data_IF_212606594759
#
_entry.id   IF_212606594759
#
_cell.length_a   1.000
_cell.length_b   1.000
_cell.length_c   1.000
_cell.angle_alpha   90.00
_cell.angle_beta   90.00
_cell.angle_gamma   90.00
#
_symmetry.space_group_name_H-M   'P 1'
#
loop_
_entity.id
_entity.type
_entity.pdbx_description
1 polymer ?
#
# COMPACT_ATOMS: atom_id res chain seq x y z
N UNK A 1 8.98 2.46 -22.03
CA UNK A 1 10.12 3.31 -21.08
C UNK A 1 9.21 4.51 -20.60
N UNK A 2 9.41 4.50 -19.00
CA UNK A 2 9.16 5.28 -18.16
C UNK A 2 9.91 6.57 -18.04
N UNK A 3 10.05 7.94 -18.59
CA UNK A 3 10.50 8.88 -18.79
C UNK A 3 10.58 9.28 -17.81
N UNK A 4 11.47 10.46 -17.79
CA UNK A 4 11.81 11.51 -16.51
C UNK A 4 10.29 12.65 -16.90
N UNK A 5 9.70 12.56 -18.02
CA UNK A 5 8.42 13.58 -17.98
C UNK A 5 7.65 12.62 -17.38
N UNK A 6 7.36 11.43 -17.71
CA UNK A 6 6.40 10.52 -17.12
C UNK A 6 6.36 10.45 -15.24
N UNK A 7 8.06 10.45 -15.13
CA UNK A 7 7.63 10.63 -13.09
C UNK A 7 7.35 12.22 -12.76
N UNK A 8 7.21 12.86 -13.24
CA UNK A 8 7.20 14.34 -12.78
C UNK A 8 5.83 14.29 -13.41
N UNK A 9 4.98 13.64 -13.94
CA UNK A 9 3.48 13.44 -14.30
C UNK A 9 2.82 13.08 -13.40
N UNK A 10 3.25 11.62 -12.75
CA UNK A 10 3.21 11.30 -11.92
C UNK A 10 3.41 11.57 -10.52
N UNK A 11 4.44 12.09 -10.20
CA UNK A 11 4.59 13.32 -8.58
C UNK A 11 3.46 13.99 -8.79
N UNK A 12 3.15 15.12 -9.94
CA UNK A 12 2.30 16.23 -10.07
C UNK A 12 0.92 15.52 -9.84
N UNK A 13 0.58 14.63 -10.44
CA UNK A 13 -1.08 13.84 -10.23
C UNK A 13 -0.98 13.06 -8.53
N UNK A 14 -0.23 12.73 -7.93
CA UNK A 14 -0.13 12.80 -6.83
C UNK A 14 -0.83 14.17 -5.68
N UNK A 15 0.00 14.85 -5.87
CA UNK A 15 0.18 16.39 -5.07
C UNK A 15 -1.29 17.00 -6.02
N UNK A 16 -1.71 16.29 -6.87
CA UNK A 16 -3.47 16.86 -7.19
C UNK A 16 -4.02 15.69 -6.27
N UNK A 17 -3.80 14.66 -6.12
CA UNK A 17 -4.96 14.04 -5.32
C UNK A 17 -5.02 14.01 -3.77
N UNK A 18 -3.73 14.87 -3.50
CA UNK A 18 -3.35 14.65 -2.20
C UNK A 18 -4.36 16.41 -1.47
N UNK A 19 -3.78 17.13 -2.67
CA UNK A 19 -4.60 18.70 -2.47
C UNK A 19 -6.74 18.55 -2.93
N UNK A 20 -6.77 17.45 -3.25
CA UNK A 20 -8.25 17.43 -3.34
C UNK A 20 -8.55 16.82 -1.57
N UNK A 21 -7.97 15.59 -1.23
CA UNK A 21 -8.53 15.00 -0.50
C UNK A 21 -8.18 15.86 0.77
N UNK A 22 -7.09 17.14 1.19
CA UNK A 22 -6.74 18.16 1.97
C UNK A 22 -8.19 18.92 2.15
N UNK A 23 -8.62 19.35 0.91
CA UNK A 23 -9.21 20.38 0.66
C UNK A 23 -10.86 20.04 1.18
N UNK A 24 -11.44 18.52 0.46
CA UNK A 24 -12.53 17.73 0.97
C UNK A 24 -12.67 17.53 2.70
N UNK A 25 -11.40 17.15 3.23
CA UNK A 25 -11.25 17.10 4.76
C UNK A 25 -11.08 18.14 5.23
N UNK A 26 -10.88 19.14 4.96
CA UNK A 26 -11.14 20.70 5.83
C UNK A 26 -12.81 21.07 5.45
N UNK A 27 -13.17 21.03 4.38
CA UNK A 27 -14.83 21.21 4.06
C UNK A 27 -15.60 20.22 4.66
N UNK A 28 -15.74 19.12 4.97
CA UNK A 28 -16.10 18.11 5.91
C UNK A 28 -16.27 18.46 7.42
N UNK A 29 -15.30 19.10 7.43
CA UNK A 29 -14.90 19.25 8.89
C UNK A 29 -15.81 20.89 10.15
N UNK A 30 -15.64 21.59 8.45
CA UNK A 30 -16.71 22.51 8.92
C UNK A 30 -18.26 22.47 9.31
N UNK A 31 -18.53 20.96 8.87
CA UNK A 31 -20.05 20.42 9.03
C UNK A 31 -19.85 19.84 10.70
N UNK A 32 -19.35 19.35 10.42
CA UNK A 32 -18.74 18.61 12.11
C UNK A 32 -18.15 18.86 13.20
N UNK A 33 -18.19 20.29 13.54
CA UNK A 33 -17.07 20.98 14.90
C UNK A 33 -17.66 20.90 15.95
N UNK A 34 -18.58 19.55 16.23
CA UNK A 34 -19.05 19.31 17.47
C UNK A 34 -19.23 17.85 18.30
N UNK A 35 -17.45 17.79 19.06
CA UNK A 35 -17.31 16.38 19.95
C UNK A 35 -15.86 15.56 19.71
N UNK A 36 -14.97 16.51 19.44
CA UNK A 36 -13.54 15.97 20.28
C UNK A 36 -13.26 16.72 21.00
N UNK A 37 -13.54 16.46 22.26
CA UNK A 37 -12.78 16.97 23.38
C UNK A 37 -12.18 15.92 24.00
N UNK A 38 -10.78 15.72 23.75
CA UNK A 38 -9.67 14.89 24.11
C UNK A 38 -8.29 15.81 23.81
N UNK A 39 -8.27 16.75 25.01
CA UNK A 39 -6.75 16.76 25.35
C UNK A 39 -5.66 15.90 25.26
N UNK A 40 -5.69 15.49 24.17
CA UNK A 40 -4.19 14.29 24.85
C UNK A 40 -3.20 15.06 24.35
N UNK A 41 -1.87 15.38 24.87
CA UNK A 41 -0.83 15.91 25.10
C UNK A 41 -0.73 15.30 23.47
N UNK A 42 -0.13 16.65 22.18
CA UNK A 42 0.28 16.59 20.89
C UNK A 42 1.50 15.79 20.87
N UNK A 43 2.71 16.25 22.01
CA UNK A 43 3.60 15.75 21.73
C UNK A 43 4.14 14.70 22.23
N UNK A 44 3.38 13.96 23.45
CA UNK A 44 3.18 12.42 23.29
C UNK A 44 2.72 11.16 22.08
N UNK A 45 1.83 12.24 21.69
CA UNK A 45 1.03 11.29 20.94
C UNK A 45 2.32 10.99 19.43
N UNK A 46 2.25 12.49 18.99
CA UNK A 46 3.40 12.30 18.11
C UNK A 46 4.97 11.66 18.87
N UNK A 47 5.26 11.65 19.81
CA UNK A 47 6.54 10.92 20.16
C UNK A 47 6.09 9.25 19.58
N UNK A 48 4.83 8.36 20.11
CA UNK A 48 4.49 7.40 20.33
C UNK A 48 4.64 7.02 18.86
N UNK A 49 3.73 7.70 18.00
CA UNK A 49 3.74 7.67 16.68
C UNK A 49 5.25 7.16 15.91
N UNK A 50 6.04 8.06 15.60
CA UNK A 50 7.36 8.31 15.16
C UNK A 50 8.28 6.71 16.10
N UNK A 51 8.17 6.90 17.30
CA UNK A 51 8.95 5.93 17.62
C UNK A 51 8.15 4.76 17.46
N UNK A 52 6.60 3.98 17.33
CA UNK A 52 6.45 3.00 16.55
C UNK A 52 6.23 3.07 15.35
N UNK A 53 6.30 4.11 14.57
CA UNK A 53 6.34 3.62 12.82
C UNK A 53 8.04 3.38 12.83
N UNK A 54 8.99 4.06 13.55
CA UNK A 54 10.48 3.73 13.57
C UNK A 54 10.90 2.26 13.66
N UNK A 55 10.19 1.72 14.82
CA UNK A 55 10.31 0.23 15.30
C UNK A 55 9.59 -0.49 14.25
N UNK A 56 8.58 -0.09 13.39
CA UNK A 56 8.30 -0.94 12.44
C UNK A 56 8.13 -1.00 11.24
N UNK A 57 9.10 0.17 10.50
CA UNK A 57 9.75 -0.13 9.71
C UNK A 57 11.29 -0.61 9.57
N UNK A 58 12.13 -0.22 11.41
CA UNK A 58 13.37 -0.99 11.59
C UNK A 58 13.16 -2.78 11.30
N UNK A 59 12.12 -3.40 12.20
CA UNK A 59 11.69 -4.48 11.86
C UNK A 59 11.41 -5.36 10.98
N UNK A 60 10.64 -4.65 10.42
CA UNK A 60 10.49 -5.01 8.43
C UNK A 60 11.85 -5.12 7.81
N UNK A 61 12.93 -4.14 7.55
CA UNK A 61 14.04 -4.51 7.11
C UNK A 61 14.50 -5.01 7.46
N UNK A 62 14.85 -5.33 9.36
CA UNK A 62 15.48 -6.20 9.77
C UNK A 62 14.94 -7.51 9.18
N UNK A 63 13.78 -7.92 9.01
CA UNK A 63 13.10 -9.38 8.46
C UNK A 63 13.53 -9.49 7.52
N UNK A 64 13.08 -8.43 6.05
CA UNK A 64 14.15 -8.47 4.65
C UNK A 64 14.75 -8.89 4.60
N UNK A 65 15.94 -8.02 5.32
CA UNK A 65 17.43 -8.38 5.33
C UNK A 65 17.41 -10.03 5.48
N UNK A 66 17.29 -10.33 7.00
CA UNK A 66 17.34 -11.62 6.93
C UNK A 66 16.79 -12.88 5.97
N UNK A 67 15.65 -12.53 5.77
CA UNK A 67 15.15 -13.56 4.82
C UNK A 67 15.61 -13.53 3.30
N UNK A 68 16.06 -12.12 2.76
CA UNK A 68 16.89 -11.89 1.85
C UNK A 68 18.35 -12.96 1.82
N UNK A 69 19.36 -12.74 2.51
CA UNK A 69 20.10 -13.74 2.79
C UNK A 69 19.92 -15.08 3.05
N UNK A 70 18.71 -15.65 3.90
CA UNK A 70 18.24 -16.87 3.53
C UNK A 70 17.86 -17.74 2.41
N UNK A 71 16.99 -16.93 1.36
CA UNK A 71 16.64 -17.29 0.09
C UNK A 71 17.89 -17.20 -0.59
N UNK A 72 18.70 -16.40 -0.70
CA UNK A 72 20.04 -16.17 -1.47
C UNK A 72 20.93 -17.17 -1.16
N UNK A 73 21.24 -17.73 0.18
CA UNK A 73 21.91 -19.10 0.20
C UNK A 73 20.85 -20.78 0.07
N UNK A 74 20.02 -20.38 0.04
CA UNK A 74 19.61 -21.60 -0.78
C UNK A 74 18.97 -21.56 -2.45
N UNK A 75 19.62 -21.05 -2.86
CA UNK A 75 19.84 -20.63 -4.15
C UNK A 75 19.09 -20.02 -4.98
N UNK A 76 17.98 -19.26 -4.57
CA UNK A 76 16.69 -18.81 -5.15
C UNK A 76 17.15 -17.25 -5.78
N UNK A 77 16.33 -17.33 -7.12
CA UNK A 77 16.84 -16.38 -7.91
C UNK A 77 16.49 -14.83 -7.17
N UNK A 78 17.58 -13.73 -7.43
CA UNK A 78 17.66 -12.24 -7.10
C UNK A 78 16.02 -11.60 -7.35
N UNK A 79 15.49 -12.29 -8.90
CA UNK A 79 14.22 -12.10 -9.10
C UNK A 79 12.93 -12.05 -8.43
N UNK A 80 13.00 -13.64 -8.12
CA UNK A 80 11.92 -14.04 -7.18
C UNK A 80 11.75 -13.65 -5.75
N UNK A 81 12.96 -13.34 -5.04
CA UNK A 81 13.47 -12.88 -4.14
C UNK A 81 13.10 -11.51 -3.77
N UNK A 82 12.98 -10.57 -4.94
CA UNK A 82 12.78 -9.20 -5.19
C UNK A 82 11.11 -9.14 -5.41
N UNK A 83 10.45 -9.92 -5.78
CA UNK A 83 8.44 -10.21 -6.16
C UNK A 83 8.13 -11.20 -4.97
N UNK A 84 8.95 -11.48 -3.83
CA UNK A 84 8.36 -12.31 -2.96
C UNK A 84 8.80 -11.65 -1.35
N UNK A 85 9.70 -12.08 -1.25
CA UNK A 85 10.75 -11.55 0.16
C UNK A 85 10.25 -10.17 0.74
N UNK A 86 10.92 -9.28 -0.95
CA UNK A 86 10.86 -7.78 -0.28
C UNK A 86 9.50 -7.39 -0.95
N UNK A 87 8.89 -7.95 -1.56
CA UNK A 87 7.43 -7.47 -1.71
C UNK A 87 6.77 -7.58 -0.39
N UNK A 88 6.77 -8.70 0.14
CA UNK A 88 5.55 -9.13 1.39
C UNK A 88 6.25 -8.00 2.20
N UNK A 89 7.89 -8.24 2.64
CA UNK A 89 8.51 -7.45 3.62
C UNK A 89 8.66 -6.16 3.76
N UNK A 90 8.25 -5.10 2.31
CA UNK A 90 8.28 -3.62 2.56
C UNK A 90 6.54 -3.74 2.46
N UNK A 91 5.02 -4.31 2.56
CA UNK A 91 4.13 -4.12 3.02
C UNK A 91 3.76 -4.34 3.95
N UNK A 92 5.19 -5.04 5.22
CA UNK A 92 4.68 -5.62 6.72
C UNK A 92 3.91 -4.11 7.45
N UNK A 93 4.52 -2.66 7.52
CA UNK A 93 3.97 -1.97 7.88
C UNK A 93 2.69 -1.55 7.84
N UNK A 94 2.24 -1.72 6.70
CA UNK A 94 1.18 -1.45 5.80
C UNK A 94 0.40 -2.78 6.84
N UNK A 95 0.57 -3.97 6.19
CA UNK A 95 -0.65 -5.20 6.94
C UNK A 95 -0.61 -4.74 8.43
N UNK A 96 0.20 -4.50 9.45
CA UNK A 96 -0.11 -4.64 10.43
C UNK A 96 -0.64 -3.26 10.66
N UNK A 97 -0.78 -2.30 10.20
CA UNK A 97 -1.18 -0.84 10.31
C UNK A 97 -3.11 -1.06 10.40
N UNK A 98 -3.22 -1.74 8.71
CA UNK A 98 -4.57 -2.10 8.51
C UNK A 98 -4.82 -3.32 9.32
N UNK A 99 -4.51 -4.21 9.88
CA UNK A 99 -4.81 -5.11 10.37
C UNK A 99 -5.69 -5.02 12.31
N UNK A 100 -4.77 -3.79 12.47
CA UNK A 100 -4.91 -2.94 14.18
C UNK A 100 -6.46 -2.31 13.78
N UNK A 101 -6.13 -1.69 12.37
CA UNK A 101 -7.73 -0.47 12.36
C UNK A 101 -8.55 -1.68 11.96
N UNK A 102 -8.41 -2.84 11.23
CA UNK A 102 -9.81 -3.90 11.79
C UNK A 102 -10.08 -4.24 12.30
N UNK A 103 -9.58 -4.76 13.70
CA UNK A 103 -9.47 -5.15 14.94
C UNK A 103 -10.05 -3.90 15.75
N UNK A 104 -10.09 -3.01 15.54
CA UNK A 104 -10.42 -1.68 15.83
C UNK A 104 -11.96 -1.27 15.74
N UNK A 105 -12.26 -2.18 14.51
CA UNK A 105 -13.70 -1.83 14.20
C UNK A 105 -13.48 -0.59 13.22
N UNK A 106 -12.29 -0.24 12.51
CA UNK A 106 -12.23 1.24 11.71
C UNK A 106 -12.07 0.42 10.27
N UNK A 107 -12.60 -0.15 9.86
CA UNK A 107 -12.64 -0.39 7.97
C UNK A 107 -12.38 0.45 7.01
N UNK A 108 -12.87 1.83 7.47
CA UNK A 108 -12.46 3.11 6.37
C UNK A 108 -10.54 3.20 6.79
N UNK A 109 -10.23 3.04 7.64
CA UNK A 109 -8.80 3.31 7.98
C UNK A 109 -8.14 2.22 7.54
N UNK A 110 -8.53 1.03 7.33
CA UNK A 110 -7.72 -0.35 7.06
C UNK A 110 -8.04 -0.20 5.11
N UNK A 111 -8.83 -0.04 4.85
CA UNK A 111 -9.22 0.42 3.28
C UNK A 111 -8.53 1.81 2.77
N UNK A 112 -8.28 2.70 3.70
CA UNK A 112 -7.92 3.70 3.25
C UNK A 112 -5.76 3.45 3.16
N UNK A 113 -5.27 2.91 4.10
CA UNK A 113 -4.46 2.60 4.11
C UNK A 113 -4.08 1.81 3.19
N UNK A 114 -4.36 0.84 2.59
CA UNK A 114 -4.26 -0.42 1.78
C UNK A 114 -4.44 0.93 -0.20
N UNK A 115 -5.59 1.74 0.07
CA UNK A 115 -5.44 2.49 -1.42
C UNK A 115 -4.71 3.16 -1.17
N UNK A 116 -4.31 4.25 -0.44
CA UNK A 116 -3.44 4.82 -0.04
C UNK A 116 -1.84 4.65 -0.67
N UNK A 117 -1.28 3.17 0.39
CA UNK A 117 -0.43 2.58 0.09
C UNK A 117 -0.26 2.61 -1.98
N UNK A 118 -1.16 1.37 -2.37
CA UNK A 118 -1.37 1.65 -3.89
C UNK A 118 -1.05 3.05 -4.48
N UNK A 119 -1.56 4.09 -4.27
CA UNK A 119 -1.76 5.34 -4.91
C UNK A 119 0.04 5.76 -4.68
N UNK A 120 0.58 5.75 -3.56
CA UNK A 120 1.65 6.11 -3.22
C UNK A 120 2.78 5.17 -4.02
N UNK A 121 2.75 3.96 -3.99
CA UNK A 121 4.29 3.47 -4.41
C UNK A 121 3.74 3.78 -6.39
N UNK A 122 2.70 3.98 -6.96
CA UNK A 122 2.15 3.59 -8.26
C UNK A 122 2.45 5.11 -8.58
N UNK A 123 2.43 6.46 -7.96
CA UNK A 123 2.48 7.65 -8.46
C UNK A 123 4.01 8.32 -7.81
N UNK A 124 4.27 8.11 -6.51
CA UNK A 124 5.47 8.66 -5.67
C UNK A 124 6.52 7.85 -5.86
N UNK A 125 6.50 6.45 -5.57
CA UNK A 125 7.71 5.79 -6.13
C UNK A 125 7.92 5.26 -7.28
N UNK A 126 7.33 5.24 -8.11
CA UNK A 126 7.83 5.27 -9.67
C UNK A 126 8.28 6.21 -9.84
N UNK A 127 7.17 7.39 -9.58
CA UNK A 127 7.18 8.76 -10.58
C UNK A 127 8.91 9.21 -10.02
N UNK A 128 9.10 8.92 -8.58
CA UNK A 128 10.57 9.72 -8.10
C UNK A 128 11.56 8.86 -8.58
N UNK A 129 11.33 7.64 -8.80
CA UNK A 129 12.19 6.57 -9.52
C UNK A 129 12.72 6.89 -10.79
N UNK A 130 11.66 7.17 -11.82
CA UNK A 130 11.90 7.28 -12.83
C UNK A 130 12.16 9.05 -13.62
N UNK A 131 12.29 10.03 -12.22
CA UNK A 131 12.94 11.33 -12.30
C UNK A 131 14.49 11.00 -11.98
N UNK A 132 14.74 10.11 -11.06
CA UNK A 132 16.14 9.83 -10.95
C UNK A 132 17.16 9.35 -11.53
N UNK A 133 16.65 7.96 -12.19
CA UNK A 133 16.63 7.21 -13.42
C UNK A 133 15.67 6.33 -14.22
N UNK A 134 15.15 7.50 -15.63
CA UNK A 134 14.76 6.52 -16.34
C UNK A 134 14.72 5.25 -16.32
N UNK A 135 13.83 4.42 -16.56
CA UNK A 135 13.87 2.73 -16.58
C UNK A 135 12.54 2.41 -17.76
N UNK A 136 13.25 1.22 -17.91
CA UNK A 136 12.64 0.29 -19.35
C UNK A 136 12.11 -0.56 -18.22
N UNK A 137 10.41 -0.28 -18.75
CA UNK A 137 9.49 -1.58 -17.99
C UNK A 137 9.63 -3.02 -19.03
N UNK A 138 9.72 -3.83 -18.40
CA UNK A 138 9.71 -5.06 -19.16
C UNK A 138 8.29 -5.36 -19.59
N UNK A 139 8.10 -6.09 -20.70
CA UNK A 139 6.74 -5.93 -21.30
C UNK A 139 5.82 -6.44 -20.47
N UNK A 140 6.52 -8.08 -19.44
CA UNK A 140 5.42 -8.75 -18.95
C UNK A 140 4.64 -7.99 -17.79
N UNK A 141 5.51 -7.15 -17.15
CA UNK A 141 5.05 -6.10 -16.46
C UNK A 141 4.02 -5.06 -16.42
N UNK A 142 3.59 -4.74 -18.04
CA UNK A 142 2.64 -4.25 -18.62
C UNK A 142 1.67 -4.91 -18.44
N UNK A 143 1.90 -5.98 -19.09
CA UNK A 143 0.90 -7.27 -19.89
C UNK A 143 0.64 -7.91 -19.07
N UNK A 144 1.13 -8.42 -18.04
CA UNK A 144 0.66 -9.64 -16.67
C UNK A 144 0.42 -8.93 -15.75
N UNK A 145 1.19 -7.95 -14.91
CA UNK A 145 1.28 -8.04 -13.72
C UNK A 145 0.30 -6.73 -13.76
N UNK A 146 0.36 -5.65 -14.27
CA UNK A 146 -0.61 -4.40 -14.29
C UNK A 146 -1.55 -4.46 -13.93
N UNK A 147 -2.53 -5.31 -15.07
CA UNK A 147 -3.87 -5.85 -15.26
C UNK A 147 -3.97 -6.12 -14.22
N UNK A 148 -3.72 -7.19 -13.36
CA UNK A 148 -3.64 -7.84 -12.24
C UNK A 148 -4.15 -6.88 -11.08
N UNK A 149 -3.01 -6.02 -11.08
CA UNK A 149 -2.73 -5.52 -9.77
C UNK A 149 -3.84 -4.04 -10.06
N UNK A 150 -4.06 -3.90 -11.43
CA UNK A 150 -5.99 -2.54 -11.79
C UNK A 150 -7.22 -3.53 -11.10
N UNK A 151 -7.20 -4.70 -11.72
CA UNK A 151 -8.20 -5.36 -11.47
C UNK A 151 -8.23 -5.73 -9.82
N UNK A 152 -7.53 -6.17 -9.36
CA UNK A 152 -7.41 -6.56 -8.10
C UNK A 152 -8.15 -5.20 -7.19
N UNK A 153 -7.18 -3.89 -7.09
CA UNK A 153 -7.71 -2.72 -6.72
C UNK A 153 -8.82 -2.42 -7.22
N UNK A 154 -9.45 -2.76 -8.11
CA UNK A 154 -11.27 -2.02 -8.70
C UNK A 154 -12.02 -2.93 -7.80
N UNK A 155 -11.20 -4.35 -7.53
CA UNK A 155 -12.24 -5.59 -6.97
C UNK A 155 -12.31 -5.18 -5.20
N UNK A 156 -11.22 -4.45 -5.09
CA UNK A 156 -11.18 -3.62 -3.65
C UNK A 156 -12.02 -2.72 -3.17
N UNK A 157 -11.90 -1.75 -4.10
CA UNK A 157 -12.79 -0.27 -4.39
C UNK A 157 -14.45 -1.08 -4.29
N UNK A 158 -14.52 -1.99 -5.10
CA UNK A 158 -16.09 -2.37 -5.68
C UNK A 158 -16.33 -3.10 -4.02
N UNK A 159 -16.08 -3.82 -3.20
CA UNK A 159 -15.81 -4.21 -2.68
C UNK A 159 -16.30 -3.42 -1.55
N UNK A 160 -15.55 -2.34 -1.37
CA UNK A 160 -15.80 -1.79 -0.46
C UNK A 160 -16.56 -0.53 -0.38
N UNK A 161 -17.43 0.28 -1.51
CA UNK A 161 -18.34 1.02 -1.77
C UNK A 161 -19.85 0.00 -1.19
N UNK A 162 -20.06 0.81 -0.13
CA UNK A 162 -21.35 0.24 0.37
C UNK A 162 -22.44 1.31 -0.03
N UNK A 163 -23.28 0.95 -0.54
CA UNK A 163 -24.25 2.30 -1.18
C UNK A 163 -25.44 3.12 0.41
N UNK A 164 -25.58 2.38 1.47
CA UNK A 164 -26.45 2.34 2.47
C UNK A 164 -25.41 2.34 3.84
N UNK A 165 -24.51 2.21 4.49
CA UNK A 165 -24.27 1.47 4.92
C UNK A 165 -22.42 1.45 5.52
N UNK A 166 -21.65 1.58 6.25
CA UNK A 166 -20.00 1.92 6.62
C UNK A 166 -19.75 0.57 5.79
N UNK A 167 -18.52 0.96 5.09
CA UNK A 167 -17.45 -0.11 4.49
C UNK A 167 -17.11 -1.18 5.19
N UNK A 168 -17.88 -2.25 4.66
CA UNK A 168 -17.81 -3.73 5.30
C UNK A 168 -16.99 -4.67 4.49
N UNK A 169 -15.63 -4.86 4.22
CA UNK A 169 -15.46 -6.47 3.81
C UNK A 169 -15.84 -7.48 4.54
N UNK A 170 -16.73 -8.15 3.89
CA UNK A 170 -17.24 -8.88 4.99
C UNK A 170 -16.07 -10.64 4.45
N UNK A 171 -16.06 -11.92 5.26
CA UNK A 171 -15.01 -12.10 5.37
C UNK A 171 -14.64 -13.17 4.03
N UNK A 172 -16.26 -13.57 3.34
CA UNK A 172 -15.72 -13.98 2.10
C UNK A 172 -15.16 -13.51 1.09
N UNK A 173 -15.55 -11.99 0.53
CA UNK A 173 -14.95 -11.26 -0.22
C UNK A 173 -13.14 -11.18 0.20
N UNK A 174 -12.86 -11.01 1.48
CA UNK A 174 -11.78 -10.98 1.93
C UNK A 174 -10.93 -12.46 1.67
N UNK A 175 -11.06 -13.46 1.82
CA UNK A 175 -10.68 -15.02 1.30
C UNK A 175 -10.73 -15.13 0.07
N UNK A 176 -11.83 -14.40 -0.86
CA UNK A 176 -11.76 -14.87 -2.10
C UNK A 176 -10.77 -13.86 -2.60
N UNK A 177 -10.24 -12.54 -1.94
CA UNK A 177 -9.10 -11.83 -2.21
C UNK A 177 -7.74 -12.20 -1.94
N UNK A 178 -8.03 -13.23 -1.02
CA UNK A 178 -6.57 -13.91 -0.57
C UNK A 178 -6.24 -14.73 -1.00
N UNK A 179 -6.98 -16.36 -1.57
CA UNK A 179 -6.95 -17.31 -1.98
C UNK A 179 -6.33 -16.41 -3.75
N UNK A 180 -6.91 -15.38 -4.94
CA UNK A 180 -6.62 -15.04 -5.53
C UNK A 180 -4.62 -14.32 -5.51
N UNK A 181 -4.75 -13.56 -4.66
CA UNK A 181 -3.23 -13.30 -4.49
C UNK A 181 -2.19 -15.03 -4.19
N UNK A 182 -2.95 -16.09 -3.81
CA UNK A 182 -1.93 -16.81 -3.61
C UNK A 182 -2.01 -17.64 -4.79
N UNK A 183 -2.84 -17.62 -5.37
CA UNK A 183 -2.95 -18.42 -7.00
C UNK A 183 -1.84 -17.76 -8.05
N UNK A 184 -2.29 -16.52 -7.66
CA UNK A 184 -1.25 -15.35 -8.48
C UNK A 184 0.12 -15.50 -8.24
N UNK A 185 0.32 -15.17 -7.30
CA UNK A 185 1.95 -15.72 -6.45
C UNK A 185 2.41 -17.35 -7.07
N UNK A 186 1.66 -18.22 -6.66
CA UNK A 186 2.10 -19.64 -7.29
C UNK A 186 2.33 -19.40 -8.67
N UNK A 187 1.87 -18.89 -9.71
CA UNK A 187 1.69 -18.92 -11.39
C UNK A 187 3.16 -18.09 -11.39
N UNK A 188 3.13 -17.00 -10.46
CA UNK A 188 4.32 -15.95 -10.76
C UNK A 188 5.92 -16.95 -10.54
N UNK A 189 5.76 -17.76 -9.54
CA UNK A 189 7.06 -18.74 -9.25
C UNK A 189 6.89 -19.70 -10.35
N UNK A 190 5.90 -20.39 -11.39
CA UNK A 190 5.97 -21.40 -12.03
C UNK A 190 6.19 -20.85 -13.39
N UNK A 191 6.11 -19.63 -13.68
CA UNK A 191 6.01 -18.57 -14.72
C UNK A 191 7.19 -18.07 -15.38
N UNK A 192 8.22 -18.00 -13.58
CA UNK A 192 9.75 -17.37 -13.81
C UNK A 192 10.94 -18.63 -14.01
#
# INVERSE_FOLDING_TARGET
DVSRLDGILLVLLFAVIIALQIWQGISNKAENSDNETGSKNLLSSLFWLVLGLGILVGSSKLLVFGATEIAKALGVSDLLIGLTVVAIGTSLPELASSVIAAKKGDMALALGNIVGSNIFNSLIVVGISAIISPMNVDSLILQRDLPVTAFLTLLLLLFGIHLKNEPKIGRVKGIFLFLFYIVYTVYLFCSA
#
